data_IF_207881418561
#
_entry.id   IF_207881418561
#
_cell.length_a   1.000
_cell.length_b   1.000
_cell.length_c   1.000
_cell.angle_alpha   90.00
_cell.angle_beta   90.00
_cell.angle_gamma   90.00
#
_symmetry.space_group_name_H-M   'P 1'
#
loop_
_entity.id
_entity.type
_entity.pdbx_description
1 polymer ?
#
# COMPACT_ATOMS: atom_id res chain seq x y z
N UNK A 1 -3.55 0.85 -23.60
CA UNK A 1 -2.42 0.83 -24.41
C UNK A 1 -1.07 0.93 -23.50
N UNK A 2 -0.73 -0.65 -23.55
CA UNK A 2 0.06 -1.00 -22.81
C UNK A 2 1.58 -0.15 -23.27
N UNK A 3 1.93 0.91 -22.57
CA UNK A 3 2.97 1.14 -22.86
C UNK A 3 4.11 -0.01 -22.15
N UNK A 4 4.25 -0.63 -23.15
CA UNK A 4 6.12 -1.34 -22.92
C UNK A 4 6.71 -0.92 -22.52
N UNK A 5 7.25 0.00 -21.33
CA UNK A 5 8.53 0.21 -21.02
C UNK A 5 9.31 -0.52 -21.34
N UNK A 6 10.75 -0.56 -22.23
CA UNK A 6 11.95 -0.86 -22.13
C UNK A 6 13.22 -0.25 -20.90
N UNK A 7 12.82 -1.58 -19.92
CA UNK A 7 14.11 -0.98 -18.71
C UNK A 7 15.07 -1.03 -19.62
N UNK A 8 15.55 0.44 -19.03
CA UNK A 8 17.10 1.13 -19.24
C UNK A 8 16.69 2.21 -20.81
N UNK A 9 15.62 2.23 -21.16
CA UNK A 9 15.79 3.30 -22.05
C UNK A 9 15.80 4.76 -21.66
N UNK A 10 15.83 5.63 -22.56
CA UNK A 10 15.55 7.12 -21.64
C UNK A 10 14.45 7.75 -21.04
N UNK A 11 13.09 6.82 -21.72
CA UNK A 11 11.59 7.53 -21.66
C UNK A 11 11.49 6.28 -20.45
N UNK A 12 11.88 5.15 -19.99
CA UNK A 12 12.16 4.42 -19.32
C UNK A 12 12.51 5.47 -17.69
N UNK A 13 13.98 5.98 -17.94
CA UNK A 13 14.34 6.61 -16.71
C UNK A 13 13.42 8.07 -16.40
N UNK A 14 13.16 8.73 -17.65
CA UNK A 14 12.25 9.71 -17.35
C UNK A 14 10.80 9.54 -16.83
N UNK A 15 10.04 8.13 -17.09
CA UNK A 15 8.82 7.77 -16.11
C UNK A 15 8.97 7.09 -14.68
N UNK A 16 10.26 6.57 -14.23
CA UNK A 16 10.98 6.45 -13.37
C UNK A 16 11.08 7.73 -12.25
N UNK A 17 12.00 8.41 -12.79
CA UNK A 17 11.93 9.67 -12.22
C UNK A 17 10.58 10.05 -11.81
N UNK A 18 9.53 10.44 -12.63
CA UNK A 18 8.43 10.62 -12.87
C UNK A 18 7.50 10.33 -11.06
N UNK A 19 7.72 9.18 -11.57
CA UNK A 19 6.95 8.11 -10.86
C UNK A 19 7.32 8.55 -8.85
N UNK A 20 8.85 8.42 -8.42
CA UNK A 20 9.62 8.98 -7.68
C UNK A 20 9.34 10.13 -7.50
N UNK A 21 9.29 10.98 -7.78
CA UNK A 21 9.15 12.23 -7.69
C UNK A 21 7.28 12.75 -7.60
N UNK A 22 6.79 12.35 -7.89
CA UNK A 22 5.44 12.07 -7.92
C UNK A 22 4.63 11.57 -6.05
N UNK A 23 5.17 10.35 -5.88
CA UNK A 23 5.12 10.26 -4.28
C UNK A 23 5.85 10.83 -3.75
N UNK A 24 7.00 11.06 -3.87
CA UNK A 24 7.74 11.94 -2.98
C UNK A 24 6.65 13.32 -2.76
N UNK A 25 6.31 14.15 -3.37
CA UNK A 25 5.48 15.37 -3.49
C UNK A 25 4.04 15.00 -2.75
N UNK A 26 3.94 13.65 -2.91
CA UNK A 26 2.37 13.77 -1.82
C UNK A 26 2.79 13.46 -0.71
N UNK A 27 3.68 12.59 -0.56
CA UNK A 27 4.02 12.38 0.94
C UNK A 27 4.75 13.62 1.84
N UNK A 28 5.52 14.76 0.90
CA UNK A 28 5.60 16.10 1.57
C UNK A 28 4.42 16.72 1.45
N UNK A 29 2.96 16.63 1.13
CA UNK A 29 1.98 17.56 1.30
C UNK A 29 1.27 16.74 1.86
N UNK A 30 1.46 15.61 1.98
CA UNK A 30 0.30 14.79 3.67
C UNK A 30 1.38 15.36 4.43
N UNK A 31 2.48 15.21 4.90
CA UNK A 31 3.22 15.54 5.89
C UNK A 31 3.12 17.25 6.32
N UNK A 32 3.21 18.35 5.55
CA UNK A 32 2.73 19.27 5.40
C UNK A 32 1.37 20.09 6.12
N UNK A 33 0.51 18.61 6.78
CA UNK A 33 -0.28 18.59 6.84
C UNK A 33 -0.96 18.13 8.33
N UNK A 34 0.60 17.53 8.60
CA UNK A 34 0.64 16.58 10.02
C UNK A 34 1.15 15.50 9.34
N UNK A 35 1.39 14.76 10.55
CA UNK A 35 2.33 13.22 10.53
C UNK A 35 1.36 11.91 9.75
N UNK A 36 1.46 11.83 8.18
CA UNK A 36 0.43 10.38 7.89
C UNK A 36 0.78 9.55 8.45
N UNK A 37 -0.32 8.26 8.31
CA UNK A 37 -0.03 7.11 9.00
C UNK A 37 0.97 6.04 8.48
N UNK A 38 1.28 6.46 6.83
CA UNK A 38 2.55 5.73 6.30
C UNK A 38 3.43 6.29 6.16
N UNK A 39 3.81 7.70 7.07
CA UNK A 39 5.25 8.14 7.65
C UNK A 39 5.69 7.42 9.24
N UNK A 40 4.22 7.25 10.17
CA UNK A 40 4.77 7.02 11.26
C UNK A 40 3.09 6.74 12.04
N UNK A 41 3.17 5.06 12.04
CA UNK A 41 1.76 4.51 12.55
C UNK A 41 1.39 5.03 14.05
N UNK A 42 2.17 5.50 14.98
CA UNK A 42 1.66 5.66 16.45
C UNK A 42 1.40 6.84 16.48
N UNK A 43 2.65 8.43 15.80
CA UNK A 43 2.05 9.50 15.77
C UNK A 43 1.25 10.05 14.82
N UNK A 44 0.38 9.22 14.18
CA UNK A 44 -0.46 9.65 12.87
C UNK A 44 -1.54 10.50 13.10
N UNK A 45 -1.81 11.34 12.78
CA UNK A 45 -2.31 12.28 12.29
C UNK A 45 -3.54 12.44 11.91
N UNK A 46 -5.13 12.98 11.76
CA UNK A 46 -6.06 12.88 10.65
C UNK A 46 -5.56 14.18 9.91
N UNK A 47 -5.51 13.65 9.13
CA UNK A 47 -5.19 14.92 7.55
C UNK A 47 -6.05 14.77 6.24
N UNK A 48 -6.47 15.84 5.78
CA UNK A 48 -6.88 16.43 4.86
C UNK A 48 -6.28 16.80 3.82
N UNK A 49 -5.73 15.94 2.75
CA UNK A 49 -4.58 16.33 1.79
C UNK A 49 -5.45 16.62 0.20
N UNK A 50 -5.15 18.25 -0.43
CA UNK A 50 -5.98 17.90 -1.66
C UNK A 50 -5.40 17.29 -2.75
N UNK A 51 -5.70 16.35 -3.94
CA UNK A 51 -4.98 15.80 -4.46
C UNK A 51 -4.61 16.29 -6.04
N UNK A 52 -4.89 17.61 -6.15
CA UNK A 52 -4.73 18.52 -7.24
C UNK A 52 -5.68 18.30 -8.37
N UNK A 53 -5.71 19.55 -9.18
CA UNK A 53 -6.45 19.23 -9.97
C UNK A 53 -7.29 17.96 -11.02
N UNK A 54 -8.34 17.83 -11.01
CA UNK A 54 -8.92 16.80 -11.73
C UNK A 54 -8.86 15.26 -11.14
N UNK A 55 -8.36 15.49 -9.79
CA UNK A 55 -8.88 14.87 -8.86
C UNK A 55 -9.96 15.47 -7.67
N UNK A 56 -10.99 14.82 -7.98
CA UNK A 56 -12.14 15.71 -7.07
C UNK A 56 -12.10 15.24 -5.19
N UNK A 57 -11.81 13.63 -5.14
CA UNK A 57 -11.40 13.25 -4.02
C UNK A 57 -10.52 13.88 -3.45
N UNK A 58 -10.21 14.65 -2.00
CA UNK A 58 -9.26 14.77 -1.10
C UNK A 58 -8.70 13.38 -1.05
N UNK A 59 -7.61 13.33 -0.16
CA UNK A 59 -6.83 12.11 0.11
C UNK A 59 -7.02 12.27 1.78
N UNK A 60 -7.50 11.36 2.20
CA UNK A 60 -7.75 11.28 3.92
C UNK A 60 -6.91 10.68 4.60
N UNK A 61 -6.40 11.15 5.35
CA UNK A 61 -5.74 9.70 6.41
C UNK A 61 -6.54 10.02 7.63
N UNK A 62 -6.78 8.85 8.21
CA UNK A 62 -7.66 8.93 9.28
C UNK A 62 -7.00 7.73 9.78
N UNK A 63 -6.15 7.67 10.97
CA UNK A 63 -5.38 6.48 12.03
C UNK A 63 -6.82 5.37 12.75
N UNK A 64 -8.24 6.10 12.99
CA UNK A 64 -8.96 5.42 13.00
C UNK A 64 -9.26 4.48 12.39
N UNK A 65 -9.80 5.03 10.99
CA UNK A 65 -10.09 4.39 9.86
C UNK A 65 -9.27 3.28 9.14
N UNK A 66 -7.80 3.38 9.29
CA UNK A 66 -6.88 2.73 9.05
C UNK A 66 -7.04 1.41 9.66
N UNK A 67 -7.01 1.88 11.05
CA UNK A 67 -6.90 0.53 12.29
C UNK A 67 -8.19 -0.24 11.46
N UNK A 68 -9.36 0.10 11.98
CA UNK A 68 -11.09 0.04 11.29
C UNK A 68 -10.60 -1.35 10.14
N UNK A 69 -9.64 -0.97 9.10
CA UNK A 69 -9.86 -1.42 7.98
C UNK A 69 -8.52 -2.68 7.92
N UNK A 70 -7.53 -2.14 8.29
CA UNK A 70 -6.14 -2.78 7.89
C UNK A 70 -5.70 -3.23 9.81
N UNK A 71 -6.00 -3.01 10.79
CA UNK A 71 -5.60 -2.90 11.95
C UNK A 71 -4.81 -4.86 12.11
N UNK A 72 -6.42 -5.67 11.78
CA UNK A 72 -6.38 -6.76 12.37
C UNK A 72 -5.00 -7.42 11.05
N UNK A 73 -4.66 -7.10 10.17
CA UNK A 73 -4.19 -7.37 9.22
C UNK A 73 -2.49 -6.84 9.55
N UNK A 74 -2.15 -5.84 10.05
CA UNK A 74 -1.22 -5.42 10.33
C UNK A 74 -0.82 -6.29 11.64
N UNK A 75 -2.00 -6.46 13.02
CA UNK A 75 -1.04 -7.40 13.74
C UNK A 75 -1.01 -8.66 13.13
N UNK A 76 -1.51 -9.36 12.09
CA UNK A 76 -1.16 -10.91 11.57
C UNK A 76 0.09 -10.85 11.12
N UNK A 77 0.94 -9.75 10.45
CA UNK A 77 2.01 -9.11 9.62
C UNK A 77 3.33 -9.13 10.61
N UNK A 78 2.76 -8.25 11.88
CA UNK A 78 3.63 -8.39 12.71
C UNK A 78 4.03 -9.49 13.68
N UNK A 79 2.48 -10.45 13.68
CA UNK A 79 2.82 -11.79 14.16
C UNK A 79 3.70 -12.90 14.02
N UNK A 80 3.73 -12.95 12.60
CA UNK A 80 4.27 -13.37 11.71
C UNK A 80 5.80 -13.10 11.81
N UNK A 81 6.02 -11.76 11.51
CA UNK A 81 7.56 -11.45 11.34
C UNK A 81 8.30 -11.63 12.73
N UNK A 82 7.52 -11.67 14.24
CA UNK A 82 8.12 -11.97 15.05
C UNK A 82 8.76 -13.27 15.68
N UNK A 83 7.48 -14.18 14.83
CA UNK A 83 7.17 -15.73 14.78
C UNK A 83 8.46 -16.55 14.07
N UNK A 84 8.82 -15.57 13.09
CA UNK A 84 10.48 -16.27 12.20
C UNK A 84 11.37 -16.05 13.11
N UNK A 85 11.68 -14.65 13.84
CA UNK A 85 12.72 -14.15 14.75
C UNK A 85 12.41 -12.79 15.90
N UNK A 86 12.77 -12.91 16.98
CA UNK A 86 12.24 -11.83 17.74
C UNK A 86 13.01 -10.37 17.25
N UNK A 87 14.17 -10.48 16.33
CA UNK A 87 15.25 -9.96 16.43
C UNK A 87 15.28 -9.96 14.27
N UNK A 88 14.05 -10.28 13.77
CA UNK A 88 14.06 -10.58 12.45
C UNK A 88 15.15 -9.50 11.53
N UNK A 89 15.93 -9.82 10.62
CA UNK A 89 16.25 -9.17 9.47
C UNK A 89 14.53 -8.86 8.51
N UNK A 90 14.63 -7.68 8.31
CA UNK A 90 13.08 -7.57 7.56
C UNK A 90 13.87 -6.42 6.15
N UNK A 91 13.32 -6.87 4.80
CA UNK A 91 13.33 -6.07 3.57
C UNK A 91 11.85 -5.65 3.26
N UNK A 92 11.59 -4.15 3.60
CA UNK A 92 10.09 -3.68 2.90
C UNK A 92 10.61 -2.74 2.19
N UNK A 93 9.64 -3.80 1.17
CA UNK A 93 10.18 -3.12 -0.31
C UNK A 93 8.98 -2.23 -0.75
N UNK A 94 9.21 -1.06 -1.67
CA UNK A 94 8.09 0.29 -1.83
C UNK A 94 7.96 0.82 -0.84
N UNK A 95 8.78 1.05 0.38
CA UNK A 95 8.47 1.48 1.55
C UNK A 95 7.75 2.75 1.87
N UNK A 96 7.60 3.89 1.02
CA UNK A 96 7.04 4.91 0.86
C UNK A 96 7.29 5.71 1.92
N UNK A 97 7.19 6.74 2.88
CA UNK A 97 7.75 7.47 4.03
C UNK A 97 7.97 6.32 5.33
N UNK A 98 8.39 5.14 5.11
CA UNK A 98 8.87 4.47 6.27
C UNK A 98 8.03 4.11 7.18
N UNK A 99 6.57 4.31 7.33
CA UNK A 99 5.68 4.15 8.54
C UNK A 99 5.78 2.63 9.20
N UNK A 100 6.12 1.67 8.18
CA UNK A 100 5.91 0.08 8.45
C UNK A 100 7.34 -0.13 8.61
N UNK A 101 8.09 0.24 8.34
CA UNK A 101 9.29 -0.03 8.53
C UNK A 101 10.02 0.71 10.09
N UNK A 102 9.45 1.69 10.63
CA UNK A 102 9.84 2.20 11.53
C UNK A 102 9.06 1.51 12.99
N UNK A 103 7.73 0.83 12.37
CA UNK A 103 6.95 0.34 13.51
C UNK A 103 7.51 -1.01 13.82
N UNK A 104 8.08 -1.70 12.79
CA UNK A 104 8.84 -3.29 12.66
C UNK A 104 10.17 -2.65 13.57
N UNK A 105 11.06 -1.61 13.09
CA UNK A 105 12.17 -1.19 13.65
C UNK A 105 12.04 -1.13 15.29
N UNK A 106 10.89 -0.20 15.41
CA UNK A 106 10.19 -0.19 17.35
C UNK A 106 9.95 -1.85 17.93
N UNK A 107 9.66 -2.31 17.31
CA UNK A 107 9.64 -4.17 17.94
C UNK A 107 10.30 -4.75 17.70
N UNK A 108 11.78 -4.15 17.34
CA UNK A 108 13.11 -5.41 17.56
C UNK A 108 13.90 -5.75 16.72
N UNK A 109 13.27 -5.42 15.24
CA UNK A 109 13.85 -5.72 14.52
C UNK A 109 14.87 -5.14 13.59
N UNK A 110 15.74 -6.00 12.71
CA UNK A 110 16.63 -5.03 12.00
C UNK A 110 15.94 -4.98 10.63
N UNK A 111 15.84 -3.73 10.10
CA UNK A 111 14.67 -2.96 8.83
C UNK A 111 15.71 -2.53 7.74
N UNK A 112 15.60 -3.29 6.67
CA UNK A 112 15.62 -2.12 5.41
C UNK A 112 14.83 -1.44 4.48
N UNK A 113 14.43 -0.70 4.67
CA UNK A 113 13.46 0.13 3.56
C UNK A 113 13.94 0.25 2.36
N UNK A 114 13.40 0.15 0.86
CA UNK A 114 13.43 0.20 -0.48
C UNK A 114 12.72 1.36 -1.07
N UNK A 115 12.81 2.35 -1.41
CA UNK A 115 11.83 3.16 -1.88
C UNK A 115 12.44 4.17 -3.37
N UNK A 116 11.93 4.40 -4.47
CA UNK A 116 12.20 4.74 -5.69
C UNK A 116 11.81 6.35 -5.43
N UNK A 117 11.41 6.84 -4.61
CA UNK A 117 11.33 7.97 -3.89
C UNK A 117 12.06 8.76 -3.17
N UNK A 118 12.97 9.46 -3.74
CA UNK A 118 14.06 9.99 -2.87
C UNK A 118 12.89 10.54 -1.48
N UNK A 119 11.95 11.97 -2.24
CA UNK A 119 11.47 12.88 -1.17
C UNK A 119 10.55 11.79 -0.46
N UNK A 120 10.41 10.99 -0.53
CA UNK A 120 9.32 9.91 0.65
C UNK A 120 10.61 8.95 1.54
N UNK A 121 11.51 8.75 1.27
CA UNK A 121 12.66 8.61 1.87
C UNK A 121 13.39 9.34 2.77
N UNK A 122 13.68 10.34 2.57
CA UNK A 122 13.67 11.60 3.36
C UNK A 122 12.85 11.70 4.50
N UNK A 123 11.82 11.62 4.56
CA UNK A 123 10.79 11.86 5.31
C UNK A 123 10.81 11.04 5.89
N UNK A 124 11.09 9.44 5.67
CA UNK A 124 10.78 8.31 6.89
C UNK A 124 12.57 8.09 7.38
N UNK A 125 13.84 8.89 6.75
CA UNK A 125 14.51 8.98 7.83
C UNK A 125 14.60 10.15 8.92
N UNK A 126 13.71 11.40 8.46
CA UNK A 126 13.34 12.47 9.47
C UNK A 126 12.19 11.58 10.73
N UNK A 127 11.74 10.78 10.20
CA UNK A 127 10.47 10.33 11.35
C UNK A 127 10.99 9.29 12.24
N UNK A 128 12.00 8.02 11.47
CA UNK A 128 12.98 7.66 12.19
C UNK A 128 14.07 8.28 13.03
N UNK A 129 14.60 9.34 12.75
CA UNK A 129 15.52 10.55 13.70
C UNK A 129 14.62 10.88 14.79
N UNK A 130 13.36 11.63 14.46
CA UNK A 130 12.40 12.34 15.69
C UNK A 130 11.96 10.84 16.23
N UNK A 131 11.98 9.99 15.94
CA UNK A 131 11.14 8.81 16.76
C UNK A 131 11.54 8.84 18.60
N UNK A 132 10.29 8.72 19.53
CA UNK A 132 10.39 8.97 20.97
C UNK A 132 10.47 7.65 21.35
N UNK A 133 10.25 6.51 20.66
CA UNK A 133 10.27 5.12 21.17
C UNK A 133 11.17 4.16 20.26
N UNK A 134 12.28 4.36 21.57
CA UNK A 134 13.53 3.68 21.48
C UNK A 134 13.84 2.51 21.91
N UNK A 135 12.86 2.33 23.24
CA UNK A 135 13.46 1.16 24.58
C UNK A 135 13.50 -0.57 23.82
N UNK A 136 12.85 -0.50 22.74
CA UNK A 136 13.05 -1.83 22.16
C UNK A 136 13.40 -1.75 20.78
N UNK A 137 14.41 -0.40 19.89
CA UNK A 137 14.53 -0.26 19.13
C UNK A 137 15.59 -1.49 18.26
N UNK A 138 15.33 -1.66 16.79
CA UNK A 138 16.09 -2.43 16.50
C UNK A 138 17.73 -1.86 15.83
N UNK A 139 17.43 -1.80 14.15
CA UNK A 139 18.17 -0.83 13.70
C UNK A 139 17.30 -0.75 12.07
N UNK A 140 17.33 0.42 11.93
CA UNK A 140 17.15 1.03 10.46
C UNK A 140 17.01 1.78 9.70
N UNK A 141 17.63 1.23 8.53
CA UNK A 141 17.93 1.92 7.15
C UNK A 141 17.21 1.90 5.76
N UNK A 142 17.33 2.78 5.09
CA UNK A 142 16.64 3.27 3.51
C UNK A 142 17.87 3.22 2.66
N UNK A 143 17.30 2.99 1.65
CA UNK A 143 17.98 3.00 0.21
C UNK A 143 16.77 3.50 -0.84
N UNK A 144 17.40 4.45 -1.41
CA UNK A 144 16.62 4.64 -2.78
C UNK A 144 16.81 3.96 -3.59
N UNK A 145 16.33 3.12 -4.85
CA UNK A 145 16.61 2.25 -5.57
C UNK A 145 15.77 1.81 -6.82
N UNK A 146 15.71 1.63 -7.64
CA UNK A 146 14.98 1.27 -8.45
C UNK A 146 14.44 -0.71 -8.29
N UNK A 147 13.64 -0.68 -7.89
CA UNK A 147 13.23 -2.05 -7.63
C UNK A 147 13.05 -3.18 -8.93
N UNK A 148 12.88 -2.22 -10.23
CA UNK A 148 12.98 -2.86 -11.56
C UNK A 148 14.50 -3.63 -11.61
N UNK A 149 15.01 -3.00 -11.15
CA UNK A 149 16.68 -3.14 -11.77
C UNK A 149 17.56 -3.62 -10.52
N UNK A 150 16.90 -3.65 -9.38
CA UNK A 150 17.86 -4.06 -7.95
C UNK A 150 18.58 -5.32 -7.93
N UNK A 151 19.45 -5.88 -7.14
CA UNK A 151 20.03 -6.55 -7.18
C UNK A 151 20.15 -7.32 -5.46
N UNK A 152 19.23 -7.78 -5.04
CA UNK A 152 19.56 -8.28 -3.53
C UNK A 152 20.95 -9.39 -3.18
N UNK A 153 21.24 -8.63 -1.79
CA UNK A 153 21.91 -9.47 -1.55
C UNK A 153 20.84 -10.95 -1.17
N UNK A 154 21.96 -12.13 -1.45
CA UNK A 154 21.76 -13.28 -0.74
C UNK A 154 21.35 -14.07 0.05
N UNK A 155 20.58 -14.38 0.64
CA UNK A 155 20.05 -15.05 1.93
C UNK A 155 20.54 -14.01 3.23
N UNK A 156 20.16 -12.77 2.33
CA UNK A 156 20.43 -11.41 3.71
C UNK A 156 19.16 -11.40 4.74
N UNK A 157 17.45 -11.85 4.37
CA UNK A 157 16.61 -11.37 4.68
C UNK A 157 15.81 -12.68 5.28
N UNK A 158 15.56 -12.39 6.73
CA UNK A 158 14.44 -13.78 7.32
C UNK A 158 12.91 -13.14 6.72
N UNK A 159 12.49 -11.64 6.62
CA UNK A 159 11.55 -11.73 6.03
C UNK A 159 11.53 -10.67 4.89
N UNK A 160 10.78 -10.52 3.57
CA UNK A 160 10.59 -9.37 3.34
C UNK A 160 8.99 -9.06 2.79
N UNK A 161 8.63 -7.95 2.60
CA UNK A 161 7.65 -7.24 2.74
C UNK A 161 7.43 -6.18 1.52
N UNK A 162 6.37 -6.33 0.87
CA UNK A 162 5.59 -5.21 0.19
C UNK A 162 4.33 -5.26 1.05
N UNK A 163 3.82 -3.47 1.10
CA UNK A 163 2.49 -3.31 1.08
C UNK A 163 1.61 -1.79 0.35
N UNK A 164 1.16 -2.08 -0.49
CA UNK A 164 0.36 -1.20 -1.37
C UNK A 164 1.71 -0.72 -2.34
N UNK A 165 2.11 -1.69 -3.25
CA UNK A 165 3.51 -1.12 -4.15
C UNK A 165 4.10 -2.01 -4.68
N UNK A 166 3.83 -3.58 -4.91
CA UNK A 166 3.78 -4.32 -5.90
C UNK A 166 3.13 -3.91 -7.25
N UNK A 167 2.03 -2.98 -7.24
CA UNK A 167 1.23 -2.53 -8.31
C UNK A 167 1.93 -1.97 -9.41
N UNK A 168 2.93 -1.25 -9.04
CA UNK A 168 3.92 -0.24 -9.10
C UNK A 168 5.21 -0.98 -10.28
N UNK A 169 5.71 -2.12 -10.14
CA UNK A 169 6.43 -2.86 -10.40
C UNK A 169 6.40 -3.31 -12.01
N UNK A 170 6.80 -2.45 -12.49
CA UNK A 170 7.15 -3.06 -14.12
C UNK A 170 7.65 -4.65 -14.09
N UNK A 171 8.95 -5.05 -13.40
CA UNK A 171 10.08 -6.08 -13.69
C UNK A 171 9.25 -7.09 -12.46
N UNK A 172 8.01 -7.00 -12.26
CA UNK A 172 7.44 -8.06 -10.91
C UNK A 172 7.86 -9.47 -10.99
N UNK A 173 8.58 -10.16 -12.52
CA UNK A 173 8.87 -11.33 -12.19
C UNK A 173 10.95 -11.36 -11.59
N UNK A 174 10.78 -10.64 -12.41
CA UNK A 174 12.90 -10.09 -12.27
C UNK A 174 12.70 -10.15 -10.63
N UNK A 175 11.95 -9.47 -10.06
CA UNK A 175 11.75 -8.86 -8.56
C UNK A 175 11.48 -9.75 -7.49
N UNK A 176 10.90 -10.61 -7.98
CA UNK A 176 10.41 -12.28 -7.25
C UNK A 176 11.22 -12.82 -7.13
N UNK A 177 11.93 -13.62 -8.03
CA UNK A 177 13.38 -13.73 -8.02
C UNK A 177 14.22 -13.23 -7.60
N UNK A 178 14.46 -12.08 -7.66
CA UNK A 178 15.29 -11.52 -6.32
C UNK A 178 14.79 -11.77 -4.83
N UNK A 179 13.74 -11.46 -4.66
CA UNK A 179 13.35 -11.71 -3.10
C UNK A 179 13.42 -13.09 -2.85
N UNK A 180 12.70 -14.28 -3.81
CA UNK A 180 13.41 -15.61 -3.30
C UNK A 180 14.78 -15.82 -2.83
N UNK A 181 15.78 -14.97 -3.92
CA UNK A 181 16.96 -15.09 -3.77
C UNK A 181 17.87 -14.52 -2.28
N UNK A 182 17.24 -13.71 -1.69
CA UNK A 182 17.33 -12.69 -0.66
C UNK A 182 16.83 -13.40 0.69
N UNK A 183 16.06 -13.84 0.60
CA UNK A 183 15.46 -14.84 1.59
C UNK A 183 16.51 -15.68 2.37
N UNK A 184 16.40 -15.65 3.55
CA UNK A 184 17.49 -16.85 4.31
C UNK A 184 16.64 -18.33 3.88
N UNK A 185 16.95 -19.34 4.23
CA UNK A 185 15.96 -20.78 3.79
C UNK A 185 14.87 -20.50 4.29
N UNK A 186 14.74 -20.48 5.75
CA UNK A 186 13.25 -20.47 6.31
C UNK A 186 12.66 -19.16 6.45
N UNK A 187 13.41 -18.30 5.53
CA UNK A 187 12.67 -16.98 5.54
C UNK A 187 11.18 -16.63 4.52
N UNK A 188 10.98 -16.05 5.00
CA UNK A 188 9.28 -15.36 4.43
C UNK A 188 9.19 -14.42 3.49
N UNK A 189 8.03 -14.37 2.21
CA UNK A 189 7.27 -13.36 1.92
C UNK A 189 6.30 -12.63 2.44
N UNK A 190 5.94 -11.65 2.91
CA UNK A 190 4.85 -11.20 3.26
C UNK A 190 4.35 -10.12 2.36
N UNK A 191 2.86 -10.14 1.88
CA UNK A 191 2.31 -9.00 0.81
C UNK A 191 1.47 -8.67 1.03
N UNK A 192 0.91 -7.52 0.94
CA UNK A 192 -0.28 -6.90 0.88
C UNK A 192 -1.00 -5.79 -0.34
N UNK A 193 -1.34 -5.97 -1.32
CA UNK A 193 -1.61 -5.06 -2.90
C UNK A 193 -3.31 -5.74 -3.19
N UNK A 194 -3.69 -4.53 -3.91
CA UNK A 194 -4.65 -4.49 -5.51
C UNK A 194 -4.77 -5.36 -5.91
N UNK A 195 -5.47 -6.72 -6.03
CA UNK A 195 -5.02 -7.33 -6.92
C UNK A 195 -6.63 -7.23 -7.89
N UNK A 196 -7.26 -6.24 -7.80
CA UNK A 196 -8.01 -5.66 -8.95
C UNK A 196 -9.56 -6.24 -8.38
N UNK A 197 -10.42 -5.35 -8.39
CA UNK A 197 -12.21 -5.37 -8.10
C UNK A 197 -12.68 -6.15 -8.84
N UNK A 198 -13.67 -7.07 -9.06
CA UNK A 198 -14.60 -7.58 -9.20
C UNK A 198 -15.54 -6.67 -9.75
N UNK A 199 -16.66 -6.95 -10.94
CA UNK A 199 -17.95 -6.63 -11.06
C UNK A 199 -18.90 -5.80 -10.28
N UNK A 200 -19.46 -7.56 -9.61
CA UNK A 200 -20.45 -7.23 -8.51
C UNK A 200 -19.99 -5.81 -7.35
N UNK A 201 -18.78 -5.98 -6.68
CA UNK A 201 -17.55 -5.03 -5.64
C UNK A 201 -17.86 -3.55 -6.61
N UNK A 202 -17.82 -3.58 -8.16
CA UNK A 202 -17.80 -2.24 -7.71
C UNK A 202 -18.76 -1.84 -8.24
N UNK A 203 -19.81 -2.42 -8.47
CA UNK A 203 -21.25 -2.23 -8.68
C UNK A 203 -21.66 -1.37 -7.56
N UNK A 204 -21.46 -2.33 -6.26
CA UNK A 204 -22.27 -2.77 -4.45
C UNK A 204 -21.21 -1.25 -4.32
N UNK A 205 -19.96 -1.01 -4.09
CA UNK A 205 -19.19 0.32 -3.90
C UNK A 205 -19.46 1.50 -4.76
N UNK A 206 -19.90 1.07 -6.13
CA UNK A 206 -19.93 2.57 -6.73
C UNK A 206 -22.22 3.07 -6.16
N UNK A 207 -22.32 2.03 -6.08
CA UNK A 207 -23.61 2.46 -5.81
C UNK A 207 -23.63 3.20 -3.98
N UNK A 208 -22.67 2.79 -3.02
CA UNK A 208 -22.80 2.90 -1.70
C UNK A 208 -22.09 4.48 -1.68
N UNK A 209 -20.82 4.45 -2.34
CA UNK A 209 -20.67 5.84 -2.81
C UNK A 209 -21.36 6.84 -3.48
N UNK A 210 -22.11 6.37 -4.52
CA UNK A 210 -23.23 7.96 -4.84
C UNK A 210 -24.23 7.90 -3.98
N UNK A 211 -24.78 6.75 -3.16
CA UNK A 211 -25.70 7.33 -1.92
C UNK A 211 -25.74 8.05 -0.78
N UNK A 212 -24.26 7.56 -0.51
CA UNK A 212 -23.25 7.97 1.24
C UNK A 212 -23.20 9.74 1.14
N UNK A 213 -23.38 10.33 2.09
CA UNK A 213 -22.63 11.83 1.57
C UNK A 213 -21.63 11.78 2.17
N UNK A 214 -20.41 12.36 0.92
CA UNK A 214 -19.25 12.38 0.93
C UNK A 214 -18.67 13.40 1.11
N UNK A 215 -17.49 14.37 1.24
CA UNK A 215 -16.99 15.36 0.75
C UNK A 215 -17.19 16.07 -0.65
N UNK A 216 -17.08 15.16 -1.37
CA UNK A 216 -17.25 14.51 -3.16
C UNK A 216 -18.88 15.42 -3.55
N UNK A 217 -19.41 16.12 -3.63
CA UNK A 217 -20.47 17.02 -3.91
C UNK A 217 -21.28 16.17 -5.25
N UNK A 218 -22.67 15.45 -4.89
CA UNK A 218 -23.46 14.91 -5.82
C UNK A 218 -23.29 15.10 -7.23
N UNK A 219 -23.57 16.75 -8.04
CA UNK A 219 -23.64 16.77 -8.90
C UNK A 219 -21.91 16.52 -9.94
N UNK A 220 -21.05 16.01 -8.63
CA UNK A 220 -19.81 15.56 -9.41
C UNK A 220 -19.85 14.03 -9.31
N UNK A 221 -20.25 13.43 -8.04
CA UNK A 221 -20.29 12.16 -8.70
C UNK A 221 -21.59 11.36 -9.32
N UNK A 222 -22.51 12.01 -9.97
CA UNK A 222 -23.18 12.22 -11.34
C UNK A 222 -22.45 11.70 -12.28
N UNK A 223 -21.41 13.07 -12.23
CA UNK A 223 -20.64 12.42 -13.41
C UNK A 223 -19.69 11.62 -13.48
N UNK A 224 -19.27 11.21 -12.37
CA UNK A 224 -18.54 9.44 -12.42
C UNK A 224 -19.51 8.41 -13.05
N UNK A 225 -20.78 8.29 -12.18
CA UNK A 225 -20.97 7.34 -13.77
C UNK A 225 -21.60 7.44 -15.00
N UNK A 226 -21.43 8.52 -15.69
CA UNK A 226 -21.53 9.19 -16.68
C UNK A 226 -19.80 9.05 -17.83
N UNK A 227 -18.97 8.64 -16.74
CA UNK A 227 -18.00 8.36 -17.51
C UNK A 227 -16.30 9.17 -16.79
N UNK A 228 -16.43 9.64 -15.84
CA UNK A 228 -15.36 10.42 -15.46
C UNK A 228 -14.16 9.11 -15.07
N UNK A 229 -14.91 8.01 -14.39
CA UNK A 229 -13.78 6.66 -14.29
C UNK A 229 -12.85 7.32 -14.92
N UNK A 230 -12.81 6.78 -16.44
CA UNK A 230 -11.90 6.55 -17.40
C UNK A 230 -10.91 8.24 -17.14
N UNK A 231 -11.19 9.09 -16.74
CA UNK A 231 -10.74 10.69 -16.80
C UNK A 231 -9.68 10.44 -15.49
N UNK A 232 -10.22 10.14 -14.40
CA UNK A 232 -9.14 10.05 -13.80
C UNK A 232 -8.24 9.21 -13.49
N UNK A 233 -8.39 8.16 -13.77
CA UNK A 233 -7.46 6.82 -14.41
C UNK A 233 -6.25 7.45 -15.25
N UNK A 234 -6.69 7.90 -16.43
CA UNK A 234 -5.94 8.50 -17.16
C UNK A 234 -4.55 9.83 -16.53
N UNK A 235 -5.62 10.27 -15.68
CA UNK A 235 -5.01 11.25 -14.93
C UNK A 235 -4.01 11.12 -13.64
N UNK A 236 -3.87 10.14 -13.36
CA UNK A 236 -3.51 9.14 -12.17
C UNK A 236 -2.12 8.50 -13.36
N UNK A 237 -2.64 7.76 -14.40
CA UNK A 237 -1.17 6.89 -15.07
C UNK A 237 -0.60 8.10 -15.46
N UNK A 238 -1.00 9.47 -15.46
CA UNK A 238 -0.32 11.06 -16.11
C UNK A 238 0.71 11.25 -15.24
N UNK A 239 0.51 10.55 -14.10
CA UNK A 239 1.17 11.69 -12.81
C UNK A 239 2.03 10.39 -12.25
N UNK A 240 1.53 8.77 -11.86
CA UNK A 240 2.31 7.97 -11.74
C UNK A 240 2.03 7.11 -12.91
N UNK A 241 2.85 7.43 -13.81
CA UNK A 241 3.58 6.00 -14.88
C UNK A 241 3.15 4.68 -14.64
N UNK A 242 3.82 4.54 -13.48
CA UNK A 242 3.77 2.99 -13.20
C UNK A 242 2.51 2.50 -12.19
N UNK A 243 1.51 3.04 -12.20
CA UNK A 243 0.50 3.03 -11.58
C UNK A 243 -0.65 1.96 -12.05
N UNK A 244 -0.67 0.79 -11.41
CA UNK A 244 -1.19 -0.58 -11.36
C UNK A 244 -1.36 -1.25 -12.56
N UNK A 245 -0.01 -1.00 -13.13
CA UNK A 245 1.05 -1.75 -14.15
C UNK A 245 0.75 -3.22 -14.16
N UNK A 246 0.76 -3.61 -12.68
CA UNK A 246 0.76 -5.26 -12.26
C UNK A 246 -0.39 -5.77 -11.45
N UNK A 247 -1.34 -4.61 -11.05
CA UNK A 247 -2.55 -5.53 -10.45
C UNK A 247 -2.79 -7.00 -10.60
N UNK A 248 -3.16 -7.08 -11.96
CA UNK A 248 -3.79 -7.99 -12.89
C UNK A 248 -2.70 -9.22 -12.94
N UNK A 249 -1.16 -9.14 -12.97
CA UNK A 249 -0.15 -10.45 -12.43
C UNK A 249 0.13 -10.73 -11.68
N UNK A 250 0.30 -10.10 -10.27
CA UNK A 250 0.76 -10.08 -8.76
C UNK A 250 0.69 -11.55 -8.29
N UNK A 251 -0.41 -12.46 -8.10
CA UNK A 251 -0.89 -13.17 -7.84
C UNK A 251 0.13 -14.94 -8.83
N UNK A 252 -0.31 -14.65 -10.10
CA UNK A 252 0.26 -15.66 -10.86
C UNK A 252 2.04 -14.91 -10.63
N UNK A 253 2.56 -14.12 -10.77
CA UNK A 253 3.81 -14.46 -10.39
C UNK A 253 4.64 -14.52 -9.32
N UNK A 254 4.14 -14.03 -8.14
CA UNK A 254 4.13 -14.66 -7.11
C UNK A 254 3.96 -16.30 -6.60
N UNK A 255 3.41 -16.97 -7.27
CA UNK A 255 3.09 -18.25 -7.72
C UNK A 255 4.15 -19.36 -8.27
N UNK A 256 5.01 -18.21 -8.89
CA UNK A 256 6.00 -18.79 -9.88
C UNK A 256 7.38 -19.38 -9.51
N UNK A 257 7.46 -18.19 -8.12
CA UNK A 257 8.35 -18.64 -7.05
C UNK A 257 8.27 -19.13 -5.45
N UNK A 258 7.06 -19.21 -5.51
CA UNK A 258 6.92 -18.71 -3.89
C UNK A 258 5.38 -20.13 -3.50
N UNK A 259 5.33 -20.39 -2.59
CA UNK A 259 4.15 -21.24 -2.19
C UNK A 259 3.49 -20.65 -1.38
N UNK A 260 1.95 -20.12 -1.63
CA UNK A 260 1.65 -19.28 -0.60
C UNK A 260 0.99 -20.20 0.28
N UNK A 261 1.32 -19.94 2.12
CA UNK A 261 0.80 -20.70 3.17
C UNK A 261 -0.52 -20.10 3.59
N UNK A 262 -0.59 -18.42 3.33
CA UNK A 262 -1.79 -18.41 3.72
C UNK A 262 -2.41 -16.86 2.41
N UNK A 263 -3.24 -16.58 2.14
CA UNK A 263 -3.67 -15.87 1.33
C UNK A 263 -5.33 -15.36 1.94
N UNK A 264 -5.18 -14.01 1.87
CA UNK A 264 -6.70 -13.29 2.63
C UNK A 264 -6.65 -12.55 1.75
N UNK A 265 -8.20 -12.79 1.55
CA UNK A 265 -8.73 -11.62 0.45
C UNK A 265 -9.77 -10.54 1.35
N UNK A 266 -9.55 -9.29 1.04
CA UNK A 266 -10.25 -8.30 2.09
C UNK A 266 -10.72 -6.99 1.37
N UNK A 267 -11.68 -6.47 1.58
CA UNK A 267 -12.46 -4.84 0.98
C UNK A 267 -12.95 -5.69 -0.30
N UNK A 268 -14.33 -6.16 0.10
CA UNK A 268 -14.86 -6.59 -1.17
C UNK A 268 -16.00 -5.61 -1.69
N UNK A 269 -16.03 -4.70 -1.23
CA UNK A 269 -17.02 -3.49 -1.48
C UNK A 269 -15.98 -2.06 -2.32
N UNK A 270 -14.50 -2.06 -2.20
CA UNK A 270 -13.72 -1.11 -2.24
C UNK A 270 -14.04 0.54 -2.00
N UNK A 271 -14.56 0.26 -0.57
CA UNK A 271 -14.88 1.03 0.37
C UNK A 271 -13.05 1.73 1.01
N UNK A 272 -12.45 1.13 0.54
CA UNK A 272 -11.34 1.78 1.78
C UNK A 272 -10.56 3.34 1.32
N UNK A 273 -10.41 3.39 -0.59
CA UNK A 273 -10.14 4.72 -0.72
C UNK A 273 -11.04 5.88 -0.60
N UNK A 274 -11.87 5.43 -1.06
CA UNK A 274 -13.26 6.33 -1.68
C UNK A 274 -14.54 6.58 -0.49
N UNK A 275 -14.49 5.93 0.40
CA UNK A 275 -15.67 5.98 1.40
C UNK A 275 -14.81 5.82 2.90
N UNK A 276 -13.98 5.65 3.39
CA UNK A 276 -13.73 5.09 5.03
C UNK A 276 -12.79 6.59 4.70
N UNK A 277 -12.55 7.23 4.24
CA UNK A 277 -11.49 8.82 4.59
C UNK A 277 -12.78 9.66 4.20
N UNK A 278 -13.54 9.52 3.20
CA UNK A 278 -14.78 10.79 2.17
C UNK A 278 -16.26 10.86 2.96
N UNK A 279 -16.41 9.63 4.29
CA UNK A 279 -17.70 9.89 4.79
C UNK A 279 -17.97 11.27 5.67
N UNK A 280 -19.15 11.98 5.31
CA UNK A 280 -19.27 13.25 6.32
C UNK A 280 -20.15 12.68 7.53
N UNK A 281 -20.00 13.34 8.43
CA UNK A 281 -20.44 13.34 10.10
C UNK A 281 -19.12 13.67 10.98
N UNK A 282 -19.86 13.54 11.84
CA UNK A 282 -18.79 13.12 13.28
C UNK A 282 -17.97 12.15 13.54
N UNK A 283 -16.99 11.99 13.56
CA UNK A 283 -15.78 10.96 13.99
C UNK A 283 -16.57 9.46 14.44
N UNK A 284 -17.26 9.87 15.85
CA UNK A 284 -17.81 8.52 16.39
C UNK A 284 -18.64 8.03 15.45
N UNK A 285 -19.69 8.80 14.37
CA UNK A 285 -20.85 8.10 13.77
C UNK A 285 -19.72 7.99 12.54
N UNK A 286 -19.13 7.97 12.16
CA UNK A 286 -18.39 7.52 10.72
C UNK A 286 -17.54 6.43 10.85
N UNK A 287 -16.69 6.34 12.48
CA UNK A 287 -16.15 5.47 12.69
C UNK A 287 -17.29 4.24 13.39
N UNK A 288 -18.38 4.13 13.86
CA UNK A 288 -18.77 3.43 14.08
C UNK A 288 -19.87 2.48 12.82
N UNK A 289 -20.40 3.53 11.72
CA UNK A 289 -20.81 2.98 10.50
C UNK A 289 -19.44 2.73 10.18
N UNK A 290 -18.43 2.59 9.70
CA UNK A 290 -17.43 1.97 9.39
C UNK A 290 -16.92 0.54 9.92
N UNK A 291 -17.05 0.61 10.89
CA UNK A 291 -17.06 -0.94 11.53
C UNK A 291 -18.19 -1.74 10.99
N UNK A 292 -18.91 -1.31 11.40
CA UNK A 292 -20.30 -2.14 10.88
C UNK A 292 -19.73 -2.38 9.30
N UNK A 293 -19.51 -1.70 8.01
CA UNK A 293 -19.86 -1.96 7.36
C UNK A 293 -18.62 -3.10 6.96
N UNK A 294 -17.51 -2.68 7.63
CA UNK A 294 -16.38 -4.24 7.47
C UNK A 294 -16.59 -4.73 7.64
N UNK A 295 -17.39 -5.36 9.01
CA UNK A 295 -18.60 -6.80 9.12
C UNK A 295 -18.81 -7.08 8.26
N UNK A 296 -20.12 -6.30 7.41
CA UNK A 296 -20.18 -7.21 6.40
C UNK A 296 -20.06 -7.25 5.30
N UNK A 297 -18.66 -6.62 4.96
CA UNK A 297 -17.62 -6.84 4.01
C UNK A 297 -16.90 -7.87 3.90
N UNK A 298 -15.98 -8.47 5.46
CA UNK A 298 -15.65 -9.23 5.48
C UNK A 298 -15.91 -10.79 5.11
N UNK A 299 -17.63 -10.59 6.47
CA UNK A 299 -18.48 -11.83 6.45
C UNK A 299 -18.72 -11.76 4.68
N UNK A 300 -18.90 -11.12 3.79
CA UNK A 300 -19.12 -11.46 2.40
C UNK A 300 -18.42 -11.54 1.51
N UNK A 301 -16.72 -11.45 2.00
CA UNK A 301 -15.86 -11.96 1.67
C UNK A 301 -15.69 -13.63 2.03
N UNK A 302 -15.41 -13.65 3.73
CA UNK A 302 -15.52 -14.91 3.82
C UNK A 302 -16.92 -16.04 3.60
N UNK A 303 -18.08 -15.28 3.36
CA UNK A 303 -18.39 -16.41 2.68
C UNK A 303 -18.31 -16.52 1.04
N UNK A 304 -17.45 -16.28 0.30
CA UNK A 304 -17.48 -16.00 -0.95
C UNK A 304 -18.60 -15.24 -1.73
N UNK A 305 -19.33 -14.82 -1.66
CA UNK A 305 -20.36 -13.52 -2.31
C UNK A 305 -19.75 -12.56 -2.65
N UNK A 306 -18.64 -11.60 -1.96
CA UNK A 306 -17.73 -10.79 -2.76
C UNK A 306 -16.42 -11.38 -3.24
N UNK A 307 -15.74 -10.93 -3.81
CA UNK A 307 -14.08 -11.50 -4.28
C UNK A 307 -13.21 -10.00 -3.69
N UNK A 308 -12.57 -9.83 -3.17
CA UNK A 308 -12.25 -8.84 -2.20
C UNK A 308 -11.06 -8.40 -3.02
N UNK A 309 -10.76 -6.69 -3.50
CA UNK A 309 -10.18 -6.59 -4.34
C UNK A 309 -8.52 -6.46 -3.89
N UNK A 310 -8.07 -6.35 -2.17
CA UNK A 310 -6.89 -6.60 -1.75
C UNK A 310 -6.75 -7.94 -1.33
N UNK A 311 -5.51 -8.39 -0.77
CA UNK A 311 -5.22 -9.51 -0.67
C UNK A 311 -3.95 -9.35 0.35
N UNK A 312 -3.87 -9.92 1.58
CA UNK A 312 -2.51 -10.35 2.06
C UNK A 312 -2.20 -11.61 2.41
N UNK A 313 -0.96 -11.76 2.13
CA UNK A 313 -0.59 -13.31 1.61
C UNK A 313 0.77 -13.58 2.15
N UNK A 314 0.98 -14.61 2.78
CA UNK A 314 2.31 -14.75 3.45
C UNK A 314 2.59 -16.39 2.03
N UNK A 315 4.10 -16.28 2.10
CA UNK A 315 4.36 -16.66 0.93
C UNK A 315 5.58 -17.57 1.22
N UNK A 316 6.29 -19.07 1.14
CA UNK A 316 7.47 -19.07 0.90
C UNK A 316 8.39 -19.32 -0.22
N UNK A 317 9.58 -19.08 -0.06
CA UNK A 317 10.18 -19.48 -1.45
C UNK A 317 10.17 -21.51 -1.46
N UNK A 318 9.86 -21.72 -3.21
CA UNK A 318 10.42 -23.46 -3.62
C UNK A 318 11.58 -23.23 -4.46
#
# INVERSE_FOLDING_TARGET
>A
MSNSWRIGSEEYEQALQQEGEYWGQESEKAFSRGIPFSADMRRAERLYVDRGPGLPQQQVYDPVAERIMNGDLYQLLFDRVAAVSPHSRVLVLACGPGGLALELARQGHHVHGIDISKGAIALAERMAEENPFTENFGSLCYTVADLNRIELEKKRYDVAIAWDGLHHILALDRLMGQIRVSLASSGVFIFSDNIGMSFLSRLIGGALYFMLPTYVPYHIKFGFVLGGKKKISKEMTRRSPFEEVSSGSIMETVGRYFTLQQCLSHTGIGYRAALAGDLRGSDPRRHCFLRWLKKIDDWAVDHGLLKGDHVLAIAVPH
#
